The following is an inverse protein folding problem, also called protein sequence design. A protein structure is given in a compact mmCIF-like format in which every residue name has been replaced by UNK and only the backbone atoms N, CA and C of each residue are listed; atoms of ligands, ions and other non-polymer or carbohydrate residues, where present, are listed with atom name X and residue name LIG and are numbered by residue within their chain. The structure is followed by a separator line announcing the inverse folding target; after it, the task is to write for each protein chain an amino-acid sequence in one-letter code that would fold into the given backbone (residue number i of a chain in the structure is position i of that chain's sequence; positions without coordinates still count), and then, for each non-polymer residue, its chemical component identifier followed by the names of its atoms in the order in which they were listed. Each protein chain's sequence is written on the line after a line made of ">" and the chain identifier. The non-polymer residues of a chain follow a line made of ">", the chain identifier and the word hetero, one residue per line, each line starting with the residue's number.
data_IF_671153859902
#
_entry.id   IF_671153859902
#
_cell.length_a   1.000
_cell.length_b   1.000
_cell.length_c   1.000
_cell.angle_alpha   90.00
_cell.angle_beta   90.00
_cell.angle_gamma   90.00
#
_symmetry.space_group_name_H-M   'P 1'
#
loop_
_entity.id
_entity.type
_entity.pdbx_description
1 polymer ?
#
# COMPACT_ATOMS: atom_id res chain seq x y z
N UNK A 1 19.53 -1.99 29.79
CA UNK A 1 19.23 -1.45 28.05
C UNK A 1 17.76 -1.86 27.92
N UNK A 2 16.57 -0.91 27.48
CA UNK A 2 15.78 -1.26 26.76
C UNK A 2 15.95 -1.11 24.88
N UNK A 3 14.48 -1.33 25.20
CA UNK A 3 13.92 -1.84 23.38
C UNK A 3 13.36 -0.56 22.93
N UNK A 4 13.76 -0.01 21.88
CA UNK A 4 13.17 1.72 21.47
C UNK A 4 12.91 1.78 20.01
N UNK A 5 11.47 2.32 19.52
CA UNK A 5 11.32 1.76 18.46
C UNK A 5 12.17 2.92 17.39
N UNK A 6 12.65 2.62 16.09
CA UNK A 6 13.13 3.38 15.24
C UNK A 6 12.04 4.59 14.82
N UNK A 7 12.95 5.86 14.62
CA UNK A 7 12.49 7.06 13.98
C UNK A 7 11.02 6.46 12.69
N UNK A 8 10.11 7.18 12.34
CA UNK A 8 9.31 6.60 11.65
C UNK A 8 9.78 6.82 10.15
N UNK A 9 10.40 7.66 9.65
CA UNK A 9 10.95 7.49 8.84
C UNK A 9 11.89 6.36 8.23
N UNK A 10 12.36 5.55 8.86
CA UNK A 10 13.20 4.68 8.69
C UNK A 10 11.94 3.14 8.40
N UNK A 11 10.80 3.07 9.08
CA UNK A 11 9.43 3.15 9.06
C UNK A 11 8.91 3.37 7.73
N UNK A 12 8.74 4.26 7.27
CA UNK A 12 8.33 4.44 5.78
C UNK A 12 9.34 4.08 4.46
N UNK A 13 10.53 4.22 4.69
CA UNK A 13 11.35 3.74 3.82
C UNK A 13 11.57 2.29 3.64
N UNK A 14 11.34 1.54 4.94
CA UNK A 14 10.91 -0.25 4.93
C UNK A 14 9.86 -0.32 3.87
N UNK A 15 8.75 0.36 4.57
CA UNK A 15 7.45 0.25 3.43
C UNK A 15 7.36 0.91 1.71
N UNK A 16 8.61 1.82 1.86
CA UNK A 16 8.55 2.14 0.41
C UNK A 16 8.81 1.12 -0.67
N UNK A 17 9.88 0.29 -0.23
CA UNK A 17 11.14 -0.75 -0.52
C UNK A 17 9.80 -1.93 -1.06
N UNK A 18 9.06 -2.16 0.33
CA UNK A 18 8.22 -3.23 -0.47
C UNK A 18 6.89 -2.98 -0.80
N UNK A 19 6.65 -1.73 -1.29
CA UNK A 19 5.80 -1.31 -2.20
C UNK A 19 6.14 -1.68 -3.76
N UNK A 20 7.70 -1.02 -3.95
CA UNK A 20 8.44 -1.05 -5.32
C UNK A 20 8.29 -2.57 -5.53
N UNK A 21 8.12 -3.47 -4.20
CA UNK A 21 8.52 -5.25 -4.37
C UNK A 21 7.32 -5.94 -4.40
N UNK A 22 5.87 -5.24 -4.53
CA UNK A 22 4.60 -5.74 -4.45
C UNK A 22 4.54 -6.68 -5.67
N UNK A 23 4.10 -7.86 -4.90
CA UNK A 23 3.08 -8.83 -5.67
C UNK A 23 1.71 -8.98 -6.34
N UNK A 24 1.39 -8.63 -7.31
CA UNK A 24 0.15 -9.24 -7.58
C UNK A 24 -0.45 -10.34 -7.54
N UNK A 25 -1.46 -10.94 -6.96
CA UNK A 25 -1.80 -12.09 -6.57
C UNK A 25 -3.67 -12.25 -6.97
N UNK A 26 -4.25 -13.02 -7.45
CA UNK A 26 -5.37 -13.42 -7.66
C UNK A 26 -6.01 -14.63 -6.08
N UNK A 27 -7.00 -14.55 -6.02
CA UNK A 27 -7.92 -14.81 -5.12
C UNK A 27 -8.31 -16.15 -5.73
N UNK A 28 -7.69 -17.49 -5.07
CA UNK A 28 -8.33 -18.75 -5.27
C UNK A 28 -9.70 -19.64 -4.43
N UNK A 29 -10.24 -19.63 -4.71
CA UNK A 29 -11.42 -20.15 -3.93
C UNK A 29 -11.81 -21.52 -3.72
N UNK A 30 -10.66 -21.58 -3.40
CA UNK A 30 -10.54 -23.52 -3.39
C UNK A 30 -11.04 -24.24 -2.02
N UNK A 31 -11.84 -23.58 -1.15
CA UNK A 31 -13.12 -23.86 -0.33
C UNK A 31 -14.56 -24.10 -0.44
N UNK A 32 -15.26 -23.77 -1.76
CA UNK A 32 -16.13 -24.42 -1.65
C UNK A 32 -16.57 -25.58 -2.51
N UNK A 33 -15.41 -26.39 -2.95
CA UNK A 33 -15.52 -28.21 -3.51
C UNK A 33 -15.37 -28.99 -2.32
N UNK A 34 -16.33 -29.20 -1.18
CA UNK A 34 -16.08 -29.88 -0.27
C UNK A 34 -17.23 -30.80 -0.26
N UNK A 35 -17.86 -31.60 -1.43
CA UNK A 35 -18.08 -32.68 -1.12
C UNK A 35 -19.85 -33.07 -1.05
N UNK A 36 -20.44 -32.72 -2.33
CA UNK A 36 -21.61 -33.44 -2.81
C UNK A 36 -21.54 -34.94 -2.84
N UNK A 37 -21.54 -35.43 -1.64
CA UNK A 37 -22.04 -37.06 -1.68
C UNK A 37 -22.58 -37.23 -0.24
N UNK A 38 -24.40 -37.06 -0.67
CA UNK A 38 -25.46 -37.53 0.36
C UNK A 38 -25.44 -36.89 1.57
N UNK A 39 -25.86 -36.06 1.84
CA UNK A 39 -26.64 -35.51 3.05
C UNK A 39 -28.23 -35.01 2.76
N UNK A 40 -29.23 -35.65 3.13
CA UNK A 40 -30.64 -35.18 3.09
C UNK A 40 -30.95 -34.12 3.52
N UNK A 41 -31.85 -33.80 3.26
CA UNK A 41 -32.84 -32.44 3.55
C UNK A 41 -32.68 -32.59 5.00
N UNK A 42 -32.57 -30.98 5.45
CA UNK A 42 -33.32 -30.60 6.57
C UNK A 42 -33.61 -28.80 6.28
N UNK A 43 -34.31 -28.29 6.04
CA UNK A 43 -34.74 -27.05 6.24
C UNK A 43 -34.11 -26.57 7.71
N UNK A 44 -32.71 -26.02 7.99
CA UNK A 44 -32.86 -25.00 9.22
C UNK A 44 -32.30 -23.54 8.92
N UNK A 45 -33.05 -22.66 9.66
CA UNK A 45 -32.59 -21.54 9.03
C UNK A 45 -31.01 -20.89 9.40
N UNK A 46 -30.39 -20.53 8.34
CA UNK A 46 -28.96 -19.86 8.96
C UNK A 46 -29.45 -18.13 9.82
N UNK A 47 -29.30 -18.48 11.21
CA UNK A 47 -29.73 -17.48 11.82
C UNK A 47 -28.34 -16.47 12.00
N UNK A 48 -28.08 -15.59 11.29
CA UNK A 48 -27.50 -14.62 11.63
C UNK A 48 -27.11 -14.25 13.39
N UNK A 49 -26.44 -14.73 13.99
CA UNK A 49 -26.20 -14.22 15.12
C UNK A 49 -24.46 -14.24 15.93
N UNK A 50 -24.24 -13.02 15.90
CA UNK A 50 -23.06 -12.62 16.13
C UNK A 50 -22.10 -12.46 18.00
N UNK A 51 -23.55 -13.03 18.65
CA UNK A 51 -23.26 -13.56 20.02
C UNK A 51 -23.57 -15.08 20.25
N UNK A 52 -22.64 -16.02 20.53
CA UNK A 52 -22.49 -17.42 21.13
C UNK A 52 -21.59 -17.61 22.36
N UNK A 53 -21.74 -18.17 23.12
CA UNK A 53 -20.78 -18.09 24.12
C UNK A 53 -19.44 -19.05 23.67
N UNK A 54 -17.94 -18.36 24.36
CA UNK A 54 -17.22 -18.94 24.30
C UNK A 54 -16.84 -20.77 25.14
N UNK A 55 -16.77 -21.67 24.09
CA UNK A 55 -16.51 -22.51 24.66
C UNK A 55 -14.87 -22.78 23.92
N UNK A 56 -14.03 -22.75 25.05
CA UNK A 56 -12.41 -23.00 25.18
C UNK A 56 -12.58 -24.20 24.08
N UNK A 57 -11.40 -23.94 23.26
CA UNK A 57 -10.54 -25.09 22.41
C UNK A 57 -10.38 -25.78 21.16
N UNK A 58 -11.57 -24.30 20.81
CA UNK A 58 -11.21 -24.68 18.84
C UNK A 58 -10.85 -22.95 18.36
N UNK A 59 -9.39 -23.38 17.48
CA UNK A 59 -8.99 -22.61 16.81
C UNK A 59 -9.75 -21.88 16.04
N UNK A 60 -9.84 -20.01 16.01
CA UNK A 60 -10.94 -19.47 15.02
C UNK A 60 -10.53 -20.13 13.70
N UNK A 61 -11.47 -20.76 12.90
CA UNK A 61 -11.30 -20.75 11.35
C UNK A 61 -11.15 -19.52 10.74
N UNK A 62 -10.21 -19.26 10.26
CA UNK A 62 -10.37 -18.38 9.37
C UNK A 62 -11.11 -18.06 8.58
N UNK A 63 -12.30 -16.84 8.77
CA UNK A 63 -13.46 -16.97 8.31
C UNK A 63 -12.95 -16.26 6.20
N UNK A 64 -11.70 -16.28 6.15
CA UNK A 64 -11.28 -15.72 5.13
C UNK A 64 -11.08 -17.08 4.37
N UNK A 65 -11.19 -17.84 3.90
CA UNK A 65 -10.22 -19.15 3.26
C UNK A 65 -9.67 -19.39 2.00
N UNK A 66 -9.77 -17.84 1.35
CA UNK A 66 -9.08 -17.53 -0.31
C UNK A 66 -7.54 -17.32 0.30
N UNK A 67 -7.23 -18.51 -0.65
CA UNK A 67 -6.08 -18.77 -0.84
C UNK A 67 -5.45 -17.92 -1.75
N UNK A 68 -4.37 -17.06 -1.56
CA UNK A 68 -3.82 -16.08 -2.41
C UNK A 68 -3.21 -16.71 -2.63
N UNK A 69 -2.72 -16.75 -4.73
CA UNK A 69 -1.74 -17.70 -5.63
C UNK A 69 -0.71 -15.43 -5.99
N UNK A 70 0.08 -16.56 -6.56
CA UNK A 70 0.88 -15.13 -7.46
C UNK A 70 0.20 -15.11 -8.83
N UNK A 71 -0.30 -14.12 -9.54
CA UNK A 71 -0.61 -14.08 -10.89
C UNK A 71 0.15 -15.02 -11.64
N UNK A 72 1.71 -14.48 -11.99
CA UNK A 72 2.62 -15.15 -12.40
C UNK A 72 2.95 -16.23 -11.73
N UNK A 73 2.89 -17.35 -12.44
CA UNK A 73 3.27 -18.90 -11.15
C UNK A 73 5.08 -18.59 -11.31
N UNK A 74 5.90 -17.69 -11.58
CA UNK A 74 7.22 -17.64 -11.87
C UNK A 74 7.32 -17.13 -11.02
N UNK A 75 6.99 -15.80 -10.37
CA UNK A 75 7.01 -15.40 -9.24
C UNK A 75 7.11 -15.66 -7.82
N UNK A 76 8.50 -15.87 -6.94
CA UNK A 76 8.32 -16.30 -5.94
C UNK A 76 6.59 -15.61 -5.04
N UNK A 77 6.38 -16.66 -4.12
CA UNK A 77 4.88 -16.58 -3.40
C UNK A 77 5.00 -15.16 -2.59
N UNK A 78 4.69 -14.26 -2.03
CA UNK A 78 4.39 -13.30 -1.32
C UNK A 78 4.72 -13.93 0.58
N UNK A 79 5.82 -13.48 1.15
CA UNK A 79 5.97 -13.91 2.78
C UNK A 79 4.55 -12.73 3.55
N UNK A 80 4.32 -13.43 4.66
CA UNK A 80 3.94 -12.55 5.80
C UNK A 80 4.32 -11.25 5.65
N UNK A 81 5.12 -10.16 5.22
CA UNK A 81 5.61 -9.14 5.52
C UNK A 81 5.56 -8.51 4.10
N UNK A 82 5.73 -8.84 2.99
CA UNK A 82 5.54 -8.57 2.03
C UNK A 82 4.19 -7.58 1.54
N UNK A 83 4.14 -6.87 0.83
CA UNK A 83 2.71 -6.16 0.06
C UNK A 83 2.30 -6.51 -0.80
N UNK A 84 0.81 -7.04 -0.85
CA UNK A 84 0.12 -7.47 -2.10
C UNK A 84 -0.96 -6.78 -2.76
N UNK A 85 -1.44 -7.12 -3.86
CA UNK A 85 -2.32 -6.01 -4.73
C UNK A 85 -2.88 -6.68 -5.95
N UNK A 86 -4.23 -6.87 -5.86
CA UNK A 86 -5.25 -7.81 -7.10
C UNK A 86 -5.11 -6.95 -7.98
N UNK A 87 -5.74 -5.59 -8.03
CA UNK A 87 -5.62 -4.75 -9.18
C UNK A 87 -4.97 -3.89 -9.52
N UNK A 88 -4.58 -3.17 -10.58
CA UNK A 88 -3.32 -2.39 -11.05
C UNK A 88 -3.95 -1.34 -10.97
N UNK A 89 -2.41 -0.40 -10.78
CA UNK A 89 -3.13 1.23 -10.35
C UNK A 89 -3.65 1.71 -11.70
N UNK A 90 -4.82 2.76 -11.39
CA UNK A 90 -5.26 3.50 -12.61
C UNK A 90 -3.68 4.31 -12.99
N UNK A 91 -4.08 5.18 -14.11
CA UNK A 91 -2.93 6.15 -14.39
C UNK A 91 -3.61 7.77 -13.85
N UNK A 92 -2.62 8.17 -13.41
CA UNK A 92 -2.59 9.26 -12.40
C UNK A 92 -2.34 10.73 -13.15
N UNK A 93 -2.12 10.73 -14.35
CA UNK A 93 -1.69 11.52 -15.07
C UNK A 93 -2.63 13.03 -15.46
N UNK A 94 -3.98 12.13 -15.52
CA UNK A 94 -5.08 13.19 -15.91
C UNK A 94 -6.59 13.44 -14.61
N UNK A 95 -6.28 14.08 -14.43
CA UNK A 95 -7.83 14.75 -13.40
C UNK A 95 -9.04 13.56 -13.43
N UNK A 96 -9.57 12.54 -12.95
CA UNK A 96 -10.49 11.74 -13.20
C UNK A 96 -11.05 11.67 -11.10
N UNK A 97 -12.11 12.50 -11.46
CA UNK A 97 -13.10 12.80 -10.01
C UNK A 97 -13.58 11.74 -9.46
N UNK A 98 -13.70 10.81 -10.54
CA UNK A 98 -14.97 9.41 -10.23
C UNK A 98 -14.19 9.00 -9.20
N UNK A 99 -12.55 8.72 -10.12
CA UNK A 99 -11.37 7.97 -8.75
C UNK A 99 -10.77 8.73 -7.35
N UNK A 100 -11.15 9.81 -7.30
CA UNK A 100 -10.62 11.05 -6.82
C UNK A 100 -9.26 11.23 -7.40
N UNK A 101 -8.95 11.17 -8.51
CA UNK A 101 -7.41 11.41 -8.79
C UNK A 101 -7.33 12.58 -9.41
N UNK A 102 -6.69 13.16 -9.14
CA UNK A 102 -6.45 14.80 -8.98
C UNK A 102 -5.67 15.17 -10.31
N UNK A 103 -4.95 14.26 -10.73
CA UNK A 103 -4.00 14.49 -12.07
C UNK A 103 -2.44 15.07 -11.70
N UNK A 104 -1.64 15.12 -12.16
CA UNK A 104 -0.21 15.71 -12.13
C UNK A 104 0.03 17.11 -12.85
N UNK A 105 -1.12 17.54 -13.08
CA UNK A 105 -0.69 19.32 -13.78
C UNK A 105 -0.58 20.25 -12.44
N UNK A 106 0.33 21.23 -12.73
CA UNK A 106 0.79 22.37 -11.69
C UNK A 106 1.71 21.55 -10.60
N UNK A 107 2.10 20.44 -10.82
CA UNK A 107 2.89 20.04 -9.59
C UNK A 107 4.75 20.45 -9.85
N UNK A 108 4.97 20.71 -9.49
CA UNK A 108 6.36 21.16 -9.43
C UNK A 108 7.26 19.60 -9.49
N UNK A 109 8.35 19.48 -10.59
CA UNK A 109 9.28 18.60 -10.73
C UNK A 109 11.14 18.79 -10.89
N UNK A 110 11.73 18.16 -11.08
CA UNK A 110 12.73 18.41 -10.89
C UNK A 110 13.39 17.92 -12.56
N UNK A 111 13.83 18.59 -12.84
CA UNK A 111 14.33 18.44 -14.49
C UNK A 111 15.88 17.17 -14.75
N UNK A 112 16.30 17.41 -13.56
CA UNK A 112 17.83 16.58 -13.37
C UNK A 112 17.51 15.46 -13.21
N UNK A 113 16.33 15.05 -12.33
CA UNK A 113 15.99 13.30 -11.78
C UNK A 113 15.19 12.72 -13.08
N UNK A 114 15.64 11.76 -13.25
CA UNK A 114 15.20 10.39 -14.00
C UNK A 114 14.05 9.47 -13.37
N UNK A 115 14.05 10.25 -12.19
CA UNK A 115 13.10 9.09 -11.14
C UNK A 115 11.49 9.81 -10.89
N UNK A 116 11.05 9.61 -10.34
CA UNK A 116 9.25 9.75 -10.15
C UNK A 116 9.38 10.61 -10.05
N UNK A 117 10.11 11.27 -9.39
CA UNK A 117 10.12 13.68 -9.29
C UNK A 117 10.62 14.03 -10.54
N UNK A 118 11.38 13.18 -11.51
CA UNK A 118 11.56 14.09 -13.03
C UNK A 118 10.67 14.30 -13.67
N UNK A 119 10.93 15.23 -14.41
CA UNK A 119 9.78 16.13 -14.62
C UNK A 119 8.94 15.32 -16.39
N UNK A 120 9.74 14.22 -16.88
CA UNK A 120 9.23 13.23 -17.63
C UNK A 120 8.15 12.37 -17.34
N UNK A 121 8.20 12.04 -16.11
CA UNK A 121 7.53 11.19 -15.50
C UNK A 121 6.43 11.92 -14.73
N UNK A 122 6.87 12.82 -14.41
CA UNK A 122 5.87 13.75 -13.11
C UNK A 122 4.55 14.89 -14.37
N UNK A 123 5.34 14.76 -15.36
CA UNK A 123 4.35 16.06 -16.56
C UNK A 123 3.83 15.08 -17.33
N UNK A 124 4.35 13.41 -17.41
CA UNK A 124 3.66 12.30 -17.99
C UNK A 124 4.31 12.36 -19.62
N UNK A 125 5.46 13.47 -20.01
CA UNK A 125 6.08 13.60 -21.26
C UNK A 125 5.15 14.69 -21.86
N UNK A 126 4.41 15.17 -21.13
CA UNK A 126 3.71 16.74 -21.93
C UNK A 126 4.33 18.06 -21.95
N UNK A 127 5.56 17.88 -21.23
CA UNK A 127 6.54 18.99 -21.24
C UNK A 127 6.85 19.68 -19.87
N UNK A 128 7.35 20.78 -19.67
CA UNK A 128 7.28 21.58 -18.18
C UNK A 128 7.62 22.85 -18.64
N UNK A 129 7.51 23.79 -17.47
CA UNK A 129 7.47 25.09 -17.77
C UNK A 129 8.80 25.47 -16.44
N UNK A 130 10.08 25.87 -16.88
CA UNK A 130 10.85 26.34 -15.70
C UNK A 130 10.62 27.72 -15.40
N UNK A 131 10.72 28.22 -14.25
CA UNK A 131 10.32 29.33 -13.19
C UNK A 131 11.49 29.23 -12.12
N UNK A 132 12.02 30.73 -12.68
CA UNK A 132 12.75 30.74 -11.10
C UNK A 132 12.06 31.96 -10.62
N UNK A 133 12.66 31.69 -9.04
CA UNK A 133 12.07 32.32 -8.14
C UNK A 133 12.85 32.45 -7.00
N UNK A 134 13.03 33.92 -6.68
CA UNK A 134 14.00 33.99 -5.29
C UNK A 134 13.30 33.76 -3.85
N UNK A 135 14.44 33.00 -3.71
CA UNK A 135 14.14 32.34 -2.06
C UNK A 135 14.99 33.26 -0.99
N UNK A 136 14.09 33.56 -0.33
CA UNK A 136 14.36 34.17 0.95
C UNK A 136 15.04 33.07 1.80
N UNK A 137 16.32 32.88 2.50
CA UNK A 137 16.84 32.13 3.03
C UNK A 137 17.64 33.02 4.15
N UNK A 138 17.73 32.26 5.70
CA UNK A 138 18.68 32.46 7.24
C UNK A 138 19.89 32.47 6.41
N UNK A 139 20.84 33.46 6.24
CA UNK A 139 22.18 33.12 5.91
C UNK A 139 23.04 33.79 7.30
N UNK A 140 24.63 33.85 6.96
CA UNK A 140 25.33 34.30 7.88
C UNK A 140 24.81 34.36 9.62
N UNK A 141 24.28 33.10 10.07
CA UNK A 141 24.02 32.94 11.12
C UNK A 141 25.05 32.60 11.87
N UNK A 142 25.65 33.13 12.97
CA UNK A 142 26.34 33.54 13.84
C UNK A 142 26.20 31.95 14.92
N UNK A 143 26.42 31.12 15.56
CA UNK A 143 26.49 30.26 16.58
C UNK A 143 27.27 31.14 17.61
N UNK A 144 26.41 31.07 18.89
CA UNK A 144 26.71 31.61 20.36
C UNK A 144 26.75 31.10 21.13
N UNK A 145 27.57 29.77 21.91
CA UNK A 145 27.78 29.57 22.73
C UNK A 145 27.48 29.68 24.00
N UNK A 146 26.15 29.63 24.16
CA UNK A 146 25.69 30.26 25.16
C UNK A 146 25.31 31.56 25.70
N UNK A 147 24.81 32.37 26.07
CA UNK A 147 24.68 33.39 27.29
C UNK A 147 24.34 34.88 27.01
N UNK A 148 23.44 35.19 26.49
CA UNK A 148 22.38 36.51 26.59
C UNK A 148 21.82 35.69 28.03
N UNK A 149 21.83 36.79 28.99
CA UNK A 149 21.06 36.36 30.47
C UNK A 149 20.09 37.77 29.96
#
# INVERSE_FOLDING_TARGET
>A
CWMRLPNFRAVGDNLKDRFDGASRVMVSNSDRVRTSSNAISSNSASSNSVHGPRREGLPRRHRYNFQLKPYNPEHKPPGLKDLVYLEPSPPFCEKNPKLGILGTHGRQCNDTSIGVDGCDLMCCGRGYKTQEVIVVERCACTFHWCCEV
#
